data_IF_878464384435
#
_entry.id   IF_878464384435
#
_cell.length_a   1.000
_cell.length_b   1.000
_cell.length_c   1.000
_cell.angle_alpha   90.00
_cell.angle_beta   90.00
_cell.angle_gamma   90.00
#
_symmetry.space_group_name_H-M   'P 1'
#
loop_
_entity.id
_entity.type
_entity.pdbx_description
1 polymer ?
#
# COMPACT_ATOMS: atom_id res chain seq x y z
N UNK A 1 9.00 43.31 -30.17
CA UNK A 1 9.49 43.73 -28.77
C UNK A 1 8.59 44.20 -27.69
N UNK A 2 8.69 43.95 -26.93
CA UNK A 2 8.81 43.03 -25.80
C UNK A 2 8.43 42.06 -25.50
N UNK A 3 8.91 40.63 -24.87
CA UNK A 3 8.51 39.42 -23.98
C UNK A 3 8.04 40.00 -22.41
N UNK A 4 7.30 39.65 -22.11
CA UNK A 4 6.92 38.98 -20.55
C UNK A 4 6.22 38.35 -20.35
N UNK A 5 5.99 37.38 -21.01
CA UNK A 5 4.96 35.76 -20.99
C UNK A 5 6.39 34.91 -20.26
N UNK A 6 6.48 35.42 -18.78
CA UNK A 6 7.44 34.50 -17.76
C UNK A 6 6.58 34.80 -16.40
N UNK A 7 6.61 33.72 -15.18
CA UNK A 7 7.17 33.84 -13.72
C UNK A 7 5.20 33.96 -13.20
N UNK A 8 4.75 32.83 -13.48
CA UNK A 8 4.19 32.44 -12.17
C UNK A 8 3.66 31.21 -12.89
N UNK A 9 4.36 30.48 -12.64
CA UNK A 9 4.72 28.57 -12.85
C UNK A 9 5.54 27.77 -11.85
N UNK A 10 6.28 28.56 -10.72
CA UNK A 10 7.07 28.01 -10.20
C UNK A 10 7.09 27.77 -8.63
N UNK A 11 5.52 27.15 -8.14
CA UNK A 11 5.09 27.15 -6.92
C UNK A 11 4.64 26.09 -6.38
N UNK A 12 4.83 24.78 -7.09
CA UNK A 12 3.96 23.40 -7.25
C UNK A 12 4.79 22.59 -6.93
N UNK A 13 6.12 22.76 -6.78
CA UNK A 13 6.93 21.47 -6.69
C UNK A 13 7.06 21.27 -4.85
N UNK A 14 6.11 21.22 -4.47
CA UNK A 14 6.49 20.81 -2.82
C UNK A 14 5.14 19.53 -2.71
N UNK A 15 5.19 18.62 -3.33
CA UNK A 15 4.72 17.15 -3.55
C UNK A 15 4.98 16.77 -2.91
N UNK A 16 4.97 16.32 -1.41
CA UNK A 16 4.91 15.63 -0.10
C UNK A 16 4.55 14.14 -0.11
N UNK A 17 5.58 13.23 -0.87
CA UNK A 17 5.82 11.84 -0.58
C UNK A 17 4.28 10.88 -0.36
N UNK A 18 3.97 11.67 0.57
CA UNK A 18 2.78 10.91 1.90
C UNK A 18 1.71 10.66 0.56
N UNK A 19 1.15 11.39 -0.23
CA UNK A 19 0.19 10.89 -1.02
C UNK A 19 -0.10 9.72 -1.80
N UNK A 20 1.27 9.32 -2.01
CA UNK A 20 1.38 7.90 -2.38
C UNK A 20 1.47 6.68 -1.76
N UNK A 21 2.23 7.09 -0.67
CA UNK A 21 2.16 5.89 0.15
C UNK A 21 0.80 5.68 0.83
N UNK A 22 0.03 6.37 1.07
CA UNK A 22 -0.99 6.06 1.68
C UNK A 22 -2.28 5.68 0.75
N UNK A 23 -2.18 5.93 -0.58
CA UNK A 23 -2.80 5.49 -1.65
C UNK A 23 -2.23 3.71 -1.91
N UNK A 24 -0.99 3.61 -1.75
CA UNK A 24 -0.28 2.68 -1.86
C UNK A 24 -0.78 1.28 -0.86
N UNK A 25 -0.91 1.66 0.41
CA UNK A 25 -1.60 1.30 1.30
C UNK A 25 -2.70 0.61 1.26
N UNK A 26 -3.64 1.37 0.68
CA UNK A 26 -5.18 0.86 0.33
C UNK A 26 -5.59 -0.07 -0.54
N UNK A 27 -4.31 0.51 -1.98
CA UNK A 27 -4.27 -0.66 -2.72
C UNK A 27 -3.73 -1.85 -2.41
N UNK A 28 -2.42 -1.85 -1.46
CA UNK A 28 -2.14 -3.20 -0.98
C UNK A 28 -3.46 -3.56 -0.21
N UNK A 29 -3.93 -3.18 1.11
CA UNK A 29 -4.45 -3.36 1.00
C UNK A 29 -6.00 -4.64 0.65
N UNK A 30 -6.74 -3.54 -0.05
CA UNK A 30 -7.74 -4.05 -0.91
C UNK A 30 -7.26 -5.37 -2.06
N UNK A 31 -5.91 -5.31 -2.24
CA UNK A 31 -5.21 -7.18 -3.08
C UNK A 31 -5.35 -8.14 -1.79
N UNK A 32 -5.54 -7.57 -0.55
CA UNK A 32 -5.30 -8.79 -0.01
C UNK A 32 -6.64 -9.00 0.68
N UNK A 33 -7.16 -8.27 0.83
CA UNK A 33 -8.43 -8.59 1.07
C UNK A 33 -9.53 -9.66 -0.16
N UNK A 34 -9.20 -9.32 -1.36
CA UNK A 34 -9.55 -9.91 -2.37
C UNK A 34 -8.94 -11.72 -2.14
N UNK A 35 -7.93 -11.65 -1.97
CA UNK A 35 -7.34 -12.81 -1.98
C UNK A 35 -7.34 -14.10 -0.24
N UNK A 36 -7.94 -13.13 0.04
CA UNK A 36 -8.64 -13.55 1.80
C UNK A 36 -9.68 -14.10 1.62
N UNK A 37 -11.02 -12.95 0.70
CA UNK A 37 -11.74 -13.98 0.48
C UNK A 37 -12.18 -14.84 -0.76
N UNK A 38 -11.04 -15.14 -1.57
CA UNK A 38 -10.77 -16.22 -2.53
C UNK A 38 -10.45 -17.29 -1.46
N UNK A 39 -9.40 -17.35 -0.87
CA UNK A 39 -9.24 -18.26 -0.03
C UNK A 39 -10.21 -18.57 1.22
N UNK A 40 -11.10 -18.01 1.61
CA UNK A 40 -12.21 -17.85 2.69
C UNK A 40 -13.62 -19.08 1.97
N UNK A 41 -13.61 -18.90 1.10
CA UNK A 41 -14.61 -19.19 -0.03
C UNK A 41 -14.12 -20.71 -0.22
N UNK A 42 -12.90 -21.13 -0.02
CA UNK A 42 -11.80 -22.78 -0.54
C UNK A 42 -11.94 -23.20 0.92
N UNK A 43 -11.28 -22.68 1.76
CA UNK A 43 -11.25 -23.20 3.02
C UNK A 43 -12.49 -22.95 4.59
N UNK A 44 -13.31 -22.79 4.02
CA UNK A 44 -14.55 -22.31 5.66
C UNK A 44 -13.58 -21.76 6.47
N UNK A 45 -12.51 -20.78 6.36
CA UNK A 45 -12.03 -19.76 7.35
C UNK A 45 -12.39 -18.70 6.91
N UNK A 46 -12.96 -17.74 8.12
CA UNK A 46 -13.08 -16.12 8.16
C UNK A 46 -11.90 -15.22 8.36
N UNK A 47 -11.78 -14.11 7.35
CA UNK A 47 -10.89 -13.67 7.65
C UNK A 47 -11.12 -11.99 7.79
N UNK A 48 -10.49 -11.71 9.12
CA UNK A 48 -10.64 -10.11 8.97
C UNK A 48 -9.72 -9.20 8.90
N UNK A 49 -9.20 -8.11 8.38
CA UNK A 49 -8.07 -7.54 8.38
C UNK A 49 -8.57 -6.24 9.03
N UNK A 50 -7.49 -6.22 9.91
CA UNK A 50 -8.04 -4.97 11.62
C UNK A 50 -6.99 -4.00 11.35
N UNK A 51 -5.75 -3.95 10.48
CA UNK A 51 -4.83 -2.82 10.19
C UNK A 51 -3.36 -3.54 8.79
N UNK A 52 -3.09 -2.48 8.21
CA UNK A 52 -1.93 -2.75 7.19
C UNK A 52 -1.10 -1.28 7.75
N UNK A 53 0.15 -1.49 8.27
CA UNK A 53 0.70 -0.03 7.86
C UNK A 53 2.58 -0.44 7.22
N UNK A 54 2.24 0.22 6.30
CA UNK A 54 3.69 0.17 4.93
C UNK A 54 4.80 1.09 5.38
N UNK A 55 5.59 0.74 5.80
CA UNK A 55 6.71 1.61 5.81
C UNK A 55 8.11 1.64 4.91
N UNK A 56 8.30 2.58 3.84
CA UNK A 56 9.12 2.50 2.94
C UNK A 56 11.08 2.44 2.99
N UNK A 57 11.18 1.41 3.04
CA UNK A 57 12.85 0.91 3.19
C UNK A 57 13.76 1.41 2.27
N UNK A 58 13.48 1.84 0.87
CA UNK A 58 14.63 2.47 -0.20
C UNK A 58 13.30 2.60 -0.76
N UNK A 59 13.65 3.51 -1.80
CA UNK A 59 12.51 3.64 -2.97
C UNK A 59 11.83 2.61 -3.81
N UNK A 60 10.81 2.80 -3.93
CA UNK A 60 9.74 1.65 -4.31
C UNK A 60 9.85 0.73 -3.86
N UNK A 61 10.42 0.40 -2.48
CA UNK A 61 10.45 -0.82 -1.32
C UNK A 61 9.63 -0.34 0.21
N UNK A 62 8.76 -1.20 -0.03
CA UNK A 62 7.82 -0.63 1.49
C UNK A 62 8.12 -2.24 2.20
N UNK A 63 8.11 -2.20 3.70
CA UNK A 63 7.77 -3.32 4.07
C UNK A 63 6.32 -2.90 5.49
N UNK A 64 5.65 -4.22 5.20
CA UNK A 64 4.55 -3.78 5.53
C UNK A 64 4.10 -5.13 7.03
N UNK A 65 3.38 -4.16 7.78
CA UNK A 65 2.84 -5.06 9.33
C UNK A 65 1.61 -4.93 8.68
N UNK A 66 0.75 -6.25 8.89
CA UNK A 66 -0.42 -6.85 8.76
C UNK A 66 -1.21 -7.43 9.98
N UNK A 67 -2.03 -6.53 10.42
CA UNK A 67 -2.71 -7.42 11.18
C UNK A 67 -4.07 -7.96 11.11
N UNK A 68 -4.80 -8.97 11.02
CA UNK A 68 -5.63 -10.01 10.91
C UNK A 68 -6.47 -10.54 12.18
N UNK A 69 -7.73 -11.03 12.12
CA UNK A 69 -8.66 -12.21 12.59
C UNK A 69 -8.70 -13.04 11.89
N UNK A 70 -8.60 -14.85 12.00
CA UNK A 70 -8.85 -15.68 11.64
C UNK A 70 -9.55 -16.68 12.49
N UNK A 71 -10.82 -17.05 12.08
CA UNK A 71 -11.53 -17.69 12.62
C UNK A 71 -11.76 -17.46 14.32
N UNK A 72 -11.31 -15.95 14.28
CA UNK A 72 -11.70 -15.27 16.32
C UNK A 72 -10.05 -15.32 16.68
N UNK A 73 -8.90 -15.53 15.99
CA UNK A 73 -7.52 -15.57 16.56
C UNK A 73 -6.58 -14.30 15.96
N UNK A 74 -5.95 -13.78 16.73
CA UNK A 74 -5.38 -12.59 15.88
C UNK A 74 -4.03 -13.36 15.43
N UNK A 75 -3.46 -12.48 14.16
CA UNK A 75 -2.43 -13.18 13.48
C UNK A 75 -1.14 -11.80 13.22
N UNK A 76 -0.39 -11.89 13.14
CA UNK A 76 0.56 -10.72 12.64
C UNK A 76 1.25 -10.67 11.45
N UNK A 77 1.41 -10.35 10.47
CA UNK A 77 2.51 -11.40 9.23
C UNK A 77 3.47 -9.55 8.91
N UNK A 78 4.25 -10.05 8.68
CA UNK A 78 4.87 -8.84 7.94
C UNK A 78 5.26 -9.30 6.11
N UNK A 79 4.95 -8.05 4.92
CA UNK A 79 5.21 -7.64 4.25
C UNK A 79 6.20 -7.45 3.37
N UNK A 80 6.81 -7.93 2.16
CA UNK A 80 7.27 -7.29 1.10
C UNK A 80 6.31 -6.65 0.20
N UNK A 81 6.50 -5.19 -0.02
CA UNK A 81 5.56 -4.62 -1.22
C UNK A 81 6.86 -3.55 -2.20
N UNK A 82 6.69 -3.86 -3.42
CA UNK A 82 7.27 -3.03 -4.21
C UNK A 82 6.27 -2.80 -5.50
N UNK A 83 6.71 -1.46 -5.72
CA UNK A 83 5.89 -0.87 -6.68
C UNK A 83 6.81 -0.16 -7.98
N UNK A 84 6.08 0.20 -8.96
CA UNK A 84 6.95 0.78 -9.93
C UNK A 84 6.26 2.31 -10.33
N UNK A 85 5.05 2.44 -9.37
CA UNK A 85 4.45 3.86 -9.22
C UNK A 85 3.05 3.63 -9.98
N UNK A 86 2.50 2.67 -11.01
CA UNK A 86 2.00 2.19 -11.51
C UNK A 86 1.36 0.93 -11.34
N UNK A 87 1.94 0.25 -10.58
CA UNK A 87 1.19 -1.05 -10.60
C UNK A 87 2.31 -1.46 -8.69
N UNK A 88 2.18 -2.73 -8.37
CA UNK A 88 3.25 -3.44 -7.36
C UNK A 88 2.69 -4.88 -7.26
N UNK A 89 3.80 -5.34 -5.93
CA UNK A 89 3.66 -6.59 -5.87
C UNK A 89 4.16 -7.21 -4.96
N UNK A 90 2.74 -7.91 -3.68
CA UNK A 90 3.65 -8.21 -2.64
C UNK A 90 3.47 -9.09 -2.26
N UNK A 91 4.12 -10.08 -0.98
CA UNK A 91 4.73 -11.22 -0.40
C UNK A 91 4.45 -11.09 1.39
N UNK A 92 3.51 -12.21 1.68
CA UNK A 92 4.14 -12.29 3.12
C UNK A 92 5.36 -12.77 3.11
N UNK A 93 6.23 -12.64 4.07
CA UNK A 93 7.58 -13.33 3.75
C UNK A 93 7.47 -13.84 5.50
N UNK A 94 7.07 -13.58 6.57
CA UNK A 94 6.90 -14.49 8.03
C UNK A 94 5.13 -15.10 7.75
#
# INVERSE_FOLDING_TARGET
>A
MRITFFTVLFMLLLSCNSTNKAKLTEEVKASIENKFDQQASATETSYEILSLDLTETSTNNYVGILETIENGESFTYELDVVTDGDSFVWKIIE
#
